data_IF_510495728125
#
_entry.id   IF_510495728125
#
_cell.length_a   1.000
_cell.length_b   1.000
_cell.length_c   1.000
_cell.angle_alpha   90.00
_cell.angle_beta   90.00
_cell.angle_gamma   90.00
#
_symmetry.space_group_name_H-M   'P 1'
#
loop_
_entity.id
_entity.type
_entity.pdbx_description
1 polymer ?
#
# COMPACT_ATOMS: atom_id res chain seq x y z
N UNK A 1 -27.13 -63.51 45.37
CA UNK A 1 -27.26 -62.94 44.36
C UNK A 1 -26.50 -61.19 44.83
N UNK A 2 -25.27 -61.15 44.49
CA UNK A 2 -24.76 -59.42 45.12
C UNK A 2 -24.78 -59.28 43.77
N UNK A 3 -25.08 -58.06 43.96
CA UNK A 3 -24.53 -56.70 42.80
C UNK A 3 -23.53 -55.54 42.96
N UNK A 4 -22.44 -56.22 42.94
CA UNK A 4 -21.45 -55.61 43.27
C UNK A 4 -21.34 -54.11 42.39
N UNK A 5 -21.48 -52.44 42.51
CA UNK A 5 -21.20 -52.15 41.75
C UNK A 5 -19.86 -51.90 42.29
N UNK A 6 -19.06 -51.44 40.95
CA UNK A 6 -17.85 -50.77 40.67
C UNK A 6 -17.96 -49.24 40.38
N UNK A 7 -17.33 -48.87 41.63
CA UNK A 7 -17.16 -46.97 41.65
C UNK A 7 -15.65 -46.91 40.47
N UNK A 8 -16.25 -46.15 39.28
CA UNK A 8 -15.08 -45.51 38.75
C UNK A 8 -14.97 -44.02 39.78
N UNK A 9 -13.91 -44.30 39.90
CA UNK A 9 -12.81 -42.91 40.17
C UNK A 9 -11.99 -42.05 38.91
N UNK A 10 -12.78 -41.31 39.07
CA UNK A 10 -11.84 -40.20 37.37
C UNK A 10 -11.12 -39.34 38.07
N UNK A 11 -9.90 -39.68 37.75
CA UNK A 11 -8.91 -38.86 37.65
C UNK A 11 -9.49 -37.71 37.16
N UNK A 12 -9.39 -36.17 37.94
CA UNK A 12 -9.32 -34.97 37.38
C UNK A 12 -7.64 -34.59 36.73
N UNK A 13 -7.30 -34.71 35.39
CA UNK A 13 -6.41 -34.11 34.76
C UNK A 13 -6.49 -32.42 34.99
N UNK A 14 -5.84 -32.13 35.91
CA UNK A 14 -5.49 -30.45 36.27
C UNK A 14 -4.84 -30.06 34.78
N UNK A 15 -4.85 -29.59 34.04
CA UNK A 15 -4.56 -28.59 33.07
C UNK A 15 -3.87 -27.58 33.73
N UNK A 16 -2.67 -27.24 34.00
CA UNK A 16 -1.93 -26.41 34.37
C UNK A 16 -1.69 -24.97 33.28
N UNK A 17 -2.22 -23.98 32.90
CA UNK A 17 -2.14 -22.99 32.17
C UNK A 17 -0.59 -22.66 32.60
N UNK A 18 0.12 -22.57 31.70
CA UNK A 18 1.64 -22.26 32.12
C UNK A 18 1.08 -20.49 30.83
N UNK A 19 0.85 -19.96 31.44
CA UNK A 19 0.80 -17.70 31.01
C UNK A 19 2.32 -17.98 30.71
N UNK A 20 2.81 -18.31 29.29
CA UNK A 20 4.24 -16.93 29.36
C UNK A 20 4.10 -15.89 29.10
N UNK A 21 3.97 -15.30 30.23
CA UNK A 21 3.99 -13.76 30.20
C UNK A 21 5.61 -13.15 28.99
N UNK A 22 5.34 -13.34 27.23
CA UNK A 22 6.45 -12.25 27.43
C UNK A 22 6.01 -10.89 27.31
N UNK A 23 6.99 -10.58 28.65
CA UNK A 23 7.91 -9.26 28.87
C UNK A 23 8.35 -8.89 27.58
N UNK A 24 7.31 -8.04 26.79
CA UNK A 24 8.21 -7.33 25.48
C UNK A 24 8.83 -5.89 26.51
N UNK A 25 10.11 -6.11 26.45
CA UNK A 25 11.44 -4.93 26.44
C UNK A 25 10.66 -3.92 25.60
N UNK A 26 9.66 -3.21 26.37
CA UNK A 26 10.05 -1.39 26.03
C UNK A 26 11.43 -0.82 26.22
N UNK A 27 11.97 -1.04 24.85
CA UNK A 27 13.18 -0.40 24.80
C UNK A 27 12.81 1.46 25.25
N UNK A 28 13.01 1.80 26.12
CA UNK A 28 12.86 3.34 26.51
C UNK A 28 13.46 4.07 25.55
N UNK A 29 12.80 4.05 24.23
CA UNK A 29 13.03 5.28 23.60
C UNK A 29 13.52 6.67 23.18
N UNK A 30 14.84 6.39 23.52
CA UNK A 30 15.39 8.17 23.89
C UNK A 30 14.99 8.81 22.48
N UNK A 31 13.82 9.38 22.99
CA UNK A 31 13.24 10.94 21.84
C UNK A 31 14.20 11.61 21.60
N UNK A 32 14.73 11.30 20.40
CA UNK A 32 15.54 11.94 19.29
C UNK A 32 14.37 13.34 19.07
N UNK A 33 15.10 14.42 19.90
CA UNK A 33 13.81 15.37 19.83
C UNK A 33 13.74 16.02 19.00
N UNK A 34 12.41 16.13 18.68
CA UNK A 34 11.83 16.33 17.18
C UNK A 34 11.99 15.91 15.35
N UNK A 35 12.61 14.72 15.98
CA UNK A 35 12.27 13.65 14.33
C UNK A 35 10.59 13.15 14.38
N UNK A 36 9.84 13.47 15.08
CA UNK A 36 8.33 12.75 15.10
C UNK A 36 7.64 13.83 14.52
N UNK A 37 8.35 15.15 13.99
CA UNK A 37 7.48 16.11 14.03
C UNK A 37 6.99 15.99 12.89
N UNK A 38 5.95 16.60 12.22
CA UNK A 38 4.99 16.40 10.91
C UNK A 38 4.95 14.78 10.41
N UNK A 39 5.29 13.83 11.85
CA UNK A 39 4.68 12.01 11.21
C UNK A 39 3.50 11.81 12.00
N UNK A 40 2.92 11.35 11.03
CA UNK A 40 0.93 10.74 11.23
C UNK A 40 0.93 9.50 10.94
N UNK A 41 -0.40 8.99 11.69
CA UNK A 41 -0.36 7.76 11.07
C UNK A 41 -1.67 7.77 9.96
N UNK A 42 -1.51 6.63 8.90
CA UNK A 42 -2.20 6.56 7.59
C UNK A 42 -2.93 5.42 7.99
N UNK A 43 -4.26 5.54 7.85
CA UNK A 43 -5.31 4.62 8.62
C UNK A 43 -6.13 4.29 7.35
N UNK A 44 -6.08 3.54 6.70
CA UNK A 44 -6.77 3.23 5.35
C UNK A 44 -8.26 1.99 5.70
N UNK A 45 -9.03 2.01 4.76
CA UNK A 45 -10.21 1.16 5.07
C UNK A 45 -10.43 0.48 3.34
N UNK A 46 -9.88 -0.55 3.27
CA UNK A 46 -10.54 -1.33 1.74
C UNK A 46 -11.73 -2.35 1.96
N UNK A 47 -12.58 -1.26 1.48
CA UNK A 47 -14.13 -1.66 1.76
C UNK A 47 -14.77 -2.35 0.83
N UNK A 48 -13.79 -2.83 -0.65
CA UNK A 48 -14.25 -4.24 -1.43
C UNK A 48 -13.43 -5.12 -0.80
N UNK A 49 -12.51 -5.03 -0.17
CA UNK A 49 -12.14 -6.50 0.67
C UNK A 49 -12.06 -6.38 1.86
N UNK A 50 -13.05 -5.28 2.55
CA UNK A 50 -13.05 -5.81 3.95
C UNK A 50 -12.16 -5.75 5.22
N UNK A 51 -11.10 -5.42 4.13
CA UNK A 51 -9.96 -5.23 5.48
C UNK A 51 -9.60 -3.82 5.99
N UNK A 52 -8.65 -3.78 6.54
CA UNK A 52 -8.33 -2.36 6.97
C UNK A 52 -6.57 -2.29 7.14
N UNK A 53 -5.66 -1.15 6.54
CA UNK A 53 -4.79 -1.50 6.72
C UNK A 53 -4.03 -0.20 6.83
N UNK A 54 -2.91 0.08 8.05
CA UNK A 54 -2.32 1.29 8.50
C UNK A 54 -1.01 1.37 8.24
N UNK A 55 -0.11 2.58 7.89
CA UNK A 55 1.29 3.21 7.49
C UNK A 55 1.52 4.42 8.24
N UNK A 56 2.72 4.94 8.30
CA UNK A 56 2.76 6.42 8.52
C UNK A 56 2.78 7.50 7.04
N UNK A 57 2.93 8.76 7.11
CA UNK A 57 3.06 9.42 6.65
C UNK A 57 3.97 10.63 6.75
N UNK A 58 4.14 11.92 6.07
CA UNK A 58 4.88 12.66 6.37
C UNK A 58 4.39 14.30 6.07
N UNK A 59 3.83 15.00 6.77
CA UNK A 59 3.12 16.59 6.59
C UNK A 59 4.09 16.94 5.98
N UNK A 60 3.70 17.69 4.34
CA UNK A 60 4.64 18.64 4.01
C UNK A 60 4.49 20.00 3.85
N UNK A 61 2.98 20.07 4.13
CA UNK A 61 2.65 21.77 4.08
C UNK A 61 2.03 21.67 5.41
N UNK A 62 1.66 23.00 6.24
CA UNK A 62 1.09 23.26 7.20
C UNK A 62 -0.85 23.34 7.18
N UNK A 63 -1.01 23.18 5.60
CA UNK A 63 -2.48 22.69 5.07
C UNK A 63 -3.05 21.56 5.12
N UNK A 64 -1.90 20.82 5.32
CA UNK A 64 -2.12 19.38 5.45
C UNK A 64 -2.36 18.47 4.16
N UNK A 65 -0.80 18.80 3.29
CA UNK A 65 -0.27 17.72 2.32
C UNK A 65 0.68 16.83 3.04
N UNK A 66 0.50 15.78 2.76
CA UNK A 66 0.67 14.53 3.52
C UNK A 66 1.71 13.37 2.71
N UNK A 67 2.69 13.50 2.35
CA UNK A 67 3.22 12.55 1.62
C UNK A 67 3.39 10.92 2.38
N UNK A 68 3.08 9.42 1.43
CA UNK A 68 3.17 8.83 2.07
C UNK A 68 3.28 7.65 0.86
N UNK A 69 3.48 5.92 0.92
CA UNK A 69 3.64 5.32 0.53
C UNK A 69 2.14 4.94 -0.47
N UNK A 70 2.53 4.68 -1.61
CA UNK A 70 1.32 4.38 -2.60
C UNK A 70 0.90 3.08 -2.30
N UNK A 71 1.80 1.87 -2.08
CA UNK A 71 0.95 0.49 -1.57
C UNK A 71 0.27 0.75 0.02
N UNK A 72 0.70 2.02 1.05
CA UNK A 72 -0.38 2.31 2.09
C UNK A 72 -1.99 2.92 1.48
N UNK A 73 -1.83 3.39 0.77
CA UNK A 73 -3.36 3.70 0.06
C UNK A 73 -3.84 3.12 -1.12
N UNK A 74 -3.46 2.40 -1.53
CA UNK A 74 -3.80 0.97 -2.89
C UNK A 74 -5.17 0.75 -2.21
N UNK A 75 -5.93 0.53 -3.10
CA UNK A 75 -7.35 -0.09 -3.31
C UNK A 75 -8.11 0.53 -1.93
N UNK A 76 -7.90 1.56 -1.56
CA UNK A 76 -8.83 2.90 -0.11
C UNK A 76 -10.12 3.05 -0.45
N UNK A 77 -10.92 2.79 0.10
CA UNK A 77 -12.14 3.45 0.02
C UNK A 77 -12.39 4.88 0.79
N UNK A 78 -11.47 4.58 2.31
CA UNK A 78 -11.40 5.70 2.82
C UNK A 78 -9.75 6.00 3.42
N UNK A 79 -9.81 7.08 3.62
CA UNK A 79 -8.52 6.94 4.14
C UNK A 79 -8.58 8.22 4.93
N UNK A 80 -8.30 7.65 6.52
CA UNK A 80 -7.99 8.94 7.99
C UNK A 80 -6.35 9.19 8.38
N UNK A 81 -5.69 10.17 8.37
CA UNK A 81 -4.70 10.48 8.92
C UNK A 81 -4.84 11.22 10.42
N UNK A 82 -4.13 10.26 11.02
CA UNK A 82 -4.25 10.68 13.12
C UNK A 82 -2.73 11.68 13.00
N UNK A 83 -2.79 12.61 13.91
CA UNK A 83 -1.47 13.23 14.14
C UNK A 83 -1.35 12.85 15.37
N UNK A 84 -0.48 11.92 15.70
CA UNK A 84 -0.17 11.36 17.20
C UNK A 84 0.25 12.44 18.37
N UNK A 85 1.17 13.42 17.93
CA UNK A 85 0.96 14.96 19.18
C UNK A 85 0.13 15.29 19.53
N UNK A 86 -0.72 15.38 18.97
CA UNK A 86 -1.49 15.99 19.00
C UNK A 86 -3.02 15.26 19.35
N UNK A 87 -3.22 14.14 19.00
CA UNK A 87 -4.50 12.74 19.00
C UNK A 87 -5.53 13.44 18.21
N UNK A 88 -5.37 14.67 17.43
CA UNK A 88 -5.99 14.88 16.01
C UNK A 88 -6.44 14.04 15.15
N UNK A 89 -7.58 13.66 14.31
CA UNK A 89 -7.97 12.87 13.38
C UNK A 89 -8.86 14.17 12.48
N UNK A 90 -7.87 13.61 11.31
CA UNK A 90 -8.75 14.17 9.38
C UNK A 90 -8.89 13.16 8.77
N UNK A 91 -10.09 13.17 8.10
CA UNK A 91 -10.43 12.03 6.67
C UNK A 91 -9.49 12.99 5.53
N UNK A 92 -9.05 12.12 5.33
CA UNK A 92 -8.49 12.34 3.74
C UNK A 92 -8.73 12.66 2.30
N UNK A 93 -7.95 12.75 1.58
CA UNK A 93 -8.58 12.64 -0.24
C UNK A 93 -7.41 12.56 -0.59
N UNK A 94 -7.11 10.84 -1.47
CA UNK A 94 -5.73 11.02 -2.44
C UNK A 94 -5.88 12.37 -3.17
N UNK A 95 -4.59 13.20 -3.68
CA UNK A 95 -4.42 13.98 -4.36
C UNK A 95 -4.02 13.27 -6.06
N UNK A 96 -2.97 12.62 -5.57
CA UNK A 96 -2.79 11.68 -6.61
C UNK A 96 -1.42 10.65 -5.85
N UNK A 97 -0.82 10.02 -6.98
CA UNK A 97 0.28 8.52 -6.62
C UNK A 97 1.21 8.45 -8.23
N UNK A 98 1.85 7.65 -7.42
CA UNK A 98 2.97 7.40 -8.89
C UNK A 98 3.47 5.77 -8.12
N UNK A 99 2.66 4.12 -9.00
CA UNK A 99 2.73 3.12 -8.57
C UNK A 99 4.02 2.74 -9.02
N UNK A 100 5.13 2.97 -10.16
CA UNK A 100 6.25 2.51 -9.79
C UNK A 100 7.31 2.98 -9.18
N UNK A 101 6.80 4.16 -8.21
CA UNK A 101 7.61 4.33 -7.31
C UNK A 101 7.17 4.79 -6.33
N UNK A 102 6.33 3.94 -5.66
CA UNK A 102 5.73 3.95 -4.46
C UNK A 102 5.18 5.29 -4.07
N UNK A 103 4.81 6.19 -4.06
CA UNK A 103 4.50 7.84 -3.94
C UNK A 103 3.30 8.17 -4.11
N UNK A 104 2.60 8.42 -2.98
CA UNK A 104 1.27 9.29 -2.91
C UNK A 104 0.99 10.33 -2.20
N UNK A 105 0.20 11.48 -2.21
CA UNK A 105 0.03 12.52 -1.83
C UNK A 105 -1.27 12.70 -1.63
N UNK A 106 -1.58 12.42 -0.14
CA UNK A 106 -2.69 13.02 0.61
C UNK A 106 -3.19 14.26 0.70
N UNK A 107 -4.33 14.87 0.22
CA UNK A 107 -4.99 16.03 1.27
C UNK A 107 -5.87 15.84 2.41
N UNK A 108 -5.61 16.38 3.60
CA UNK A 108 -6.32 16.05 4.85
C UNK A 108 -7.45 17.46 4.60
N UNK A 109 -8.13 16.75 5.07
CA UNK A 109 -9.60 17.99 5.00
C UNK A 109 -9.92 19.13 6.55
N UNK A 110 -9.81 19.91 5.90
CA UNK A 110 -9.91 21.42 7.06
C UNK A 110 -8.93 21.29 7.96
N UNK A 111 -7.39 20.78 7.65
CA UNK A 111 -6.46 21.00 8.38
C UNK A 111 -5.96 22.33 7.95
N UNK A 112 -5.00 22.88 9.11
CA UNK A 112 -4.66 24.19 9.51
C UNK A 112 -3.01 24.26 10.50
N UNK A 113 -2.53 24.72 10.49
CA UNK A 113 -1.47 25.00 11.62
C UNK A 113 -0.92 23.91 11.98
N UNK A 114 -0.22 22.64 10.89
CA UNK A 114 -0.23 21.50 10.99
C UNK A 114 1.63 21.74 11.58
N UNK A 115 2.08 21.35 12.11
CA UNK A 115 3.91 20.96 12.21
C UNK A 115 4.58 20.11 10.70
N UNK A 116 5.22 20.66 10.14
CA UNK A 116 5.87 19.93 8.80
C UNK A 116 7.06 19.25 9.39
N UNK A 117 7.04 18.47 8.48
CA UNK A 117 8.76 17.92 8.28
C UNK A 117 9.68 18.24 7.83
N UNK A 118 11.05 18.68 8.20
CA UNK A 118 12.25 19.12 7.62
C UNK A 118 13.15 18.47 6.71
N UNK A 119 12.57 18.42 5.54
CA UNK A 119 13.99 17.59 4.64
C UNK A 119 15.00 17.57 4.63
N UNK A 120 16.12 16.55 4.09
CA UNK A 120 17.41 16.82 3.72
C UNK A 120 17.49 17.20 2.07
N UNK A 121 18.52 16.56 1.84
CA UNK A 121 18.84 16.01 0.74
C UNK A 121 19.51 14.44 0.45
N UNK A 122 18.94 13.42 -0.60
CA UNK A 122 19.52 12.18 -0.33
C UNK A 122 20.76 11.90 -1.47
N UNK A 123 20.71 13.09 -2.23
CA UNK A 123 21.95 12.93 -3.36
C UNK A 123 23.28 12.95 -2.61
N UNK A 124 23.27 13.13 -1.16
CA UNK A 124 24.92 13.40 -0.70
C UNK A 124 24.94 12.09 0.53
N UNK A 125 24.02 11.25 0.27
CA UNK A 125 23.88 9.88 1.14
C UNK A 125 25.41 9.21 0.80
N UNK A 126 25.63 8.63 1.79
CA UNK A 126 26.82 7.46 1.82
C UNK A 126 26.55 6.17 2.58
N UNK A 127 27.38 5.31 2.29
CA UNK A 127 27.09 3.65 2.45
C UNK A 127 27.95 4.06 4.26
N UNK A 128 27.31 3.95 5.18
CA UNK A 128 27.57 3.76 6.36
C UNK A 128 27.44 5.09 7.17
N UNK A 129 26.57 5.57 7.14
CA UNK A 129 26.03 7.10 7.34
C UNK A 129 24.70 6.88 8.64
N UNK A 130 24.79 6.86 9.27
CA UNK A 130 23.94 6.53 10.39
C UNK A 130 22.44 7.06 10.25
N UNK A 131 21.45 6.41 10.63
CA UNK A 131 19.94 6.80 10.08
C UNK A 131 19.54 6.65 11.23
N UNK A 132 17.91 7.03 11.48
CA UNK A 132 16.58 6.61 11.93
C UNK A 132 15.78 6.45 11.32
N UNK A 133 14.58 5.29 11.44
CA UNK A 133 13.65 5.42 11.08
C UNK A 133 12.35 5.46 12.23
N UNK A 134 11.39 6.26 11.32
CA UNK A 134 10.19 6.54 12.29
C UNK A 134 8.75 6.46 11.97
N UNK A 135 8.21 5.44 12.40
CA UNK A 135 7.00 4.93 11.68
C UNK A 135 5.60 4.64 12.94
N UNK A 136 4.75 3.78 11.94
CA UNK A 136 3.31 3.02 13.06
C UNK A 136 3.92 1.64 13.27
N UNK A 137 5.18 1.36 13.79
CA UNK A 137 5.16 -0.14 13.02
C UNK A 137 4.17 -1.05 14.09
N UNK A 138 3.56 -1.83 13.12
CA UNK A 138 2.97 -2.77 13.82
C UNK A 138 1.17 -1.59 13.27
N UNK A 139 1.13 -0.81 13.00
CA UNK A 139 -0.30 -0.13 12.77
C UNK A 139 -0.46 0.54 14.25
N UNK A 140 -0.12 0.04 15.43
CA UNK A 140 -1.05 0.16 16.45
C UNK A 140 -1.81 1.87 16.59
N UNK A 141 -1.32 2.69 16.21
CA UNK A 141 -1.00 4.21 16.25
C UNK A 141 -0.21 4.76 17.39
N UNK A 142 -0.05 5.77 17.98
CA UNK A 142 -0.32 6.46 19.06
C UNK A 142 1.16 7.19 18.81
N UNK A 143 2.09 7.44 20.14
CA UNK A 143 3.92 7.59 19.74
C UNK A 143 4.15 6.91 18.82
N UNK A 144 4.67 7.27 18.15
CA UNK A 144 5.99 7.25 16.68
C UNK A 144 6.70 5.75 17.46
N UNK A 145 7.32 4.81 16.98
CA UNK A 145 7.99 3.53 17.19
C UNK A 145 9.81 5.05 16.12
N UNK A 146 10.65 4.63 17.30
CA UNK A 146 12.28 5.10 16.35
C UNK A 146 13.10 3.55 16.50
N UNK A 147 13.83 3.89 15.03
CA UNK A 147 14.61 2.59 14.67
C UNK A 147 15.86 3.12 14.43
N UNK A 148 17.09 2.78 14.88
CA UNK A 148 18.31 3.28 14.85
C UNK A 148 18.85 2.22 13.93
N UNK A 149 19.80 2.54 12.85
CA UNK A 149 20.15 2.35 11.74
C UNK A 149 21.26 2.75 10.95
N UNK A 150 21.97 2.26 10.21
CA UNK A 150 23.56 3.14 8.94
C UNK A 150 22.32 2.48 7.39
N UNK A 151 23.22 3.13 6.95
CA UNK A 151 23.04 2.93 5.68
C UNK A 151 23.76 1.90 5.21
N UNK A 152 23.10 0.58 4.53
CA UNK A 152 24.21 -0.30 3.74
C UNK A 152 24.77 -0.44 2.65
N UNK A 153 23.45 -0.29 1.42
CA UNK A 153 23.80 0.47 0.50
C UNK A 153 22.64 1.30 -0.23
N UNK A 154 23.51 2.00 -1.39
CA UNK A 154 22.43 2.85 -2.39
C UNK A 154 22.39 2.11 -3.95
N UNK A 155 20.98 2.66 -4.58
CA UNK A 155 20.39 2.12 -5.43
C UNK A 155 20.27 0.95 -6.32
N UNK A 156 19.87 0.26 -4.54
CA UNK A 156 18.96 -0.49 -4.92
C UNK A 156 17.67 -1.07 -5.57
N UNK A 157 17.41 -2.50 -6.32
CA UNK A 157 16.07 -2.68 -7.18
C UNK A 157 15.98 -4.05 -6.32
N UNK A 158 14.67 -4.15 -5.91
CA UNK A 158 14.13 -5.18 -5.29
C UNK A 158 12.77 -5.45 -6.11
N UNK A 159 12.67 -6.72 -5.92
CA UNK A 159 10.95 -6.67 -6.34
C UNK A 159 10.04 -7.63 -5.23
N UNK A 160 9.30 -6.84 -4.60
CA UNK A 160 7.73 -6.56 -4.12
C UNK A 160 6.66 -7.01 -4.82
N UNK A 161 6.27 -8.51 -3.82
CA UNK A 161 5.10 -9.04 -4.70
C UNK A 161 4.02 -9.12 -3.60
N UNK A 162 2.74 -8.88 -4.76
CA UNK A 162 1.39 -8.60 -3.56
C UNK A 162 0.90 -10.06 -3.25
N UNK A 163 -0.22 -10.25 -2.61
CA UNK A 163 -0.58 -11.93 -2.54
C UNK A 163 -1.36 -12.22 -3.72
N UNK A 164 -1.34 -11.14 -4.47
CA UNK A 164 -2.53 -11.88 -6.06
C UNK A 164 -1.36 -12.35 -6.64
N UNK A 165 0.27 -11.92 -6.52
CA UNK A 165 1.35 -12.84 -7.28
C UNK A 165 1.41 -11.33 -8.31
N UNK A 166 1.06 -10.19 -8.03
CA UNK A 166 1.78 -9.06 -9.10
C UNK A 166 3.01 -8.91 -8.07
N UNK A 167 4.33 -8.81 -9.07
CA UNK A 167 5.65 -8.49 -8.58
C UNK A 167 5.48 -7.45 -9.49
N UNK A 168 6.21 -6.20 -8.45
CA UNK A 168 6.39 -4.52 -8.77
C UNK A 168 7.85 -4.48 -8.18
N UNK A 169 8.54 -3.62 -9.36
CA UNK A 169 10.44 -3.43 -9.39
C UNK A 169 10.23 -2.42 -8.64
N UNK A 170 10.86 -1.97 -7.79
CA UNK A 170 10.96 -0.66 -6.78
C UNK A 170 12.63 -0.65 -7.40
N UNK A 171 13.00 0.55 -7.94
CA UNK A 171 14.24 0.69 -8.08
C UNK A 171 15.08 1.89 -7.32
N UNK A 172 15.94 2.08 -7.35
CA UNK A 172 17.19 3.21 -7.08
C UNK A 172 16.52 3.65 -5.29
N UNK A 173 16.78 2.52 -4.67
CA UNK A 173 16.31 2.71 -2.73
C UNK A 173 17.39 2.63 -2.31
N UNK A 174 17.40 2.84 -0.86
CA UNK A 174 18.16 2.96 -0.09
C UNK A 174 18.04 1.58 0.74
N UNK A 175 19.13 1.22 1.18
CA UNK A 175 18.80 -0.08 1.94
C UNK A 175 19.97 0.56 3.32
N UNK A 176 19.29 0.08 4.57
CA UNK A 176 19.56 0.36 5.69
C UNK A 176 19.17 -1.09 6.80
N UNK A 177 19.93 -1.09 7.53
CA UNK A 177 19.76 -2.02 8.73
C UNK A 177 18.79 -1.73 9.71
N UNK A 178 18.24 -0.58 9.97
CA UNK A 178 17.45 -0.24 10.82
C UNK A 178 15.84 -1.27 10.17
N UNK A 179 15.85 -1.99 11.39
CA UNK A 179 14.70 -3.29 11.46
C UNK A 179 13.38 -2.27 11.22
N UNK A 180 12.96 -2.12 10.47
CA UNK A 180 11.48 -1.61 9.90
C UNK A 180 11.13 -2.95 9.91
N UNK A 181 9.37 -2.06 10.49
CA UNK A 181 8.33 -3.48 10.45
C UNK A 181 7.17 -2.82 9.54
N UNK A 182 6.41 -3.80 8.96
CA UNK A 182 4.63 -2.87 8.79
C UNK A 182 4.19 -2.29 9.51
N UNK A 183 3.78 -0.66 8.87
CA UNK A 183 3.31 0.27 9.81
C UNK A 183 4.21 1.04 9.29
N UNK A 184 5.29 1.05 9.25
CA UNK A 184 6.32 2.19 9.07
C UNK A 184 6.51 2.68 7.63
N UNK A 185 5.97 1.48 7.02
CA UNK A 185 5.96 2.35 5.41
C UNK A 185 5.04 3.91 5.30
N UNK A 186 5.73 4.63 4.39
CA UNK A 186 5.80 5.97 4.15
C UNK A 186 6.27 6.68 5.33
N UNK A 187 6.90 6.45 6.38
CA UNK A 187 7.33 7.24 7.63
C UNK A 187 8.76 7.78 7.01
N UNK A 188 9.16 8.56 7.69
CA UNK A 188 10.76 9.40 7.47
C UNK A 188 12.05 8.31 7.61
N UNK A 189 12.76 8.66 7.11
CA UNK A 189 14.65 7.51 7.08
C UNK A 189 14.53 9.23 7.35
N UNK A 190 15.57 9.26 8.47
CA UNK A 190 16.28 10.58 9.30
C UNK A 190 17.75 10.86 9.33
N UNK A 191 18.28 11.54 9.16
CA UNK A 191 19.77 11.53 9.31
C UNK A 191 19.99 12.11 10.76
N UNK A 192 21.07 12.04 10.84
CA UNK A 192 21.81 12.85 12.37
C UNK A 192 21.41 14.21 12.53
N UNK A 193 21.41 14.84 11.42
CA UNK A 193 20.71 16.31 11.91
C UNK A 193 19.50 16.20 11.72
N UNK A 194 18.72 15.12 11.73
CA UNK A 194 17.64 15.79 12.56
C UNK A 194 16.57 15.98 10.89
N UNK A 195 16.56 15.47 9.30
CA UNK A 195 16.49 15.73 8.31
C UNK A 195 16.33 14.63 7.72
N UNK A 196 15.06 14.66 6.70
CA UNK A 196 14.70 13.22 6.71
C UNK A 196 15.40 13.25 5.15
N UNK A 197 15.75 11.92 5.02
CA UNK A 197 16.58 11.79 3.42
C UNK A 197 16.15 10.51 3.03
N UNK A 198 15.01 9.65 3.39
CA UNK A 198 14.53 8.76 3.25
C UNK A 198 12.60 8.65 3.21
N UNK A 199 11.95 8.11 2.45
CA UNK A 199 10.95 7.61 3.18
C UNK A 199 10.67 6.08 3.25
N UNK A 200 10.52 5.45 4.45
CA UNK A 200 10.75 4.31 5.01
C UNK A 200 9.83 3.39 3.43
N UNK A 201 10.05 2.04 3.03
CA UNK A 201 8.87 1.01 2.48
C UNK A 201 9.39 0.01 3.15
N UNK A 202 8.33 -0.80 3.85
CA UNK A 202 8.43 -1.75 4.67
C UNK A 202 7.28 -2.73 4.05
N UNK A 203 7.66 -3.68 4.18
CA UNK A 203 6.94 -4.83 4.36
C UNK A 203 5.50 -4.55 4.75
N UNK A 204 4.11 -4.45 4.18
CA UNK A 204 3.38 -4.18 4.38
C UNK A 204 2.23 -5.61 4.45
N UNK A 205 1.66 -6.42 5.30
CA UNK A 205 0.73 -7.67 5.35
C UNK A 205 0.60 -8.53 4.21
N UNK A 206 0.66 -7.84 3.24
CA UNK A 206 0.68 -8.49 1.83
C UNK A 206 1.85 -8.40 0.75
N UNK A 207 2.73 -7.52 1.12
CA UNK A 207 4.00 -7.52 0.43
C UNK A 207 5.43 -7.92 1.15
N UNK A 208 5.61 -8.87 0.24
CA UNK A 208 7.12 -9.93 0.65
C UNK A 208 7.93 -9.45 -0.14
N UNK A 209 9.13 -8.67 1.07
CA UNK A 209 10.70 -8.50 0.44
C UNK A 209 11.08 -10.36 0.34
N UNK A 210 12.39 -10.47 -0.78
CA UNK A 210 12.98 -11.34 -1.19
C UNK A 210 13.51 -12.22 0.50
N UNK A 211 12.89 -13.51 0.68
CA UNK A 211 13.78 -14.26 1.87
C UNK A 211 15.10 -14.06 2.30
N UNK A 212 16.06 -13.10 2.99
CA UNK A 212 17.38 -13.19 3.17
C UNK A 212 17.56 -11.83 2.83
N UNK A 213 16.88 -10.32 2.96
CA UNK A 213 17.35 -9.16 3.19
C UNK A 213 16.67 -8.77 5.01
N UNK A 214 18.01 -8.70 5.55
CA UNK A 214 18.09 -8.34 7.11
C UNK A 214 17.71 -7.14 7.36
N UNK A 215 17.41 -6.21 6.00
CA UNK A 215 17.27 -4.80 6.53
C UNK A 215 16.24 -4.17 5.80
N UNK A 216 15.34 -2.81 5.98
CA UNK A 216 14.85 -2.37 5.29
C UNK A 216 15.18 -1.29 4.44
N UNK A 217 14.64 -0.82 3.46
CA UNK A 217 14.41 -0.20 2.32
C UNK A 217 13.42 1.55 2.35
N UNK A 218 14.33 2.30 1.98
CA UNK A 218 13.52 3.92 1.85
C UNK A 218 14.27 4.26 0.48
N UNK A 219 12.51 5.03 -0.01
CA UNK A 219 12.70 5.76 -1.70
C UNK A 219 13.60 6.89 -0.95
N UNK A 220 14.44 7.53 -1.78
CA UNK A 220 15.40 8.60 -1.60
C UNK A 220 14.42 9.91 -1.25
N UNK A 221 14.29 10.68 -0.13
CA UNK A 221 13.48 11.93 -0.26
C UNK A 221 13.74 12.93 -1.38
N UNK A 222 14.62 13.45 -2.47
CA UNK A 222 14.37 14.00 -3.03
C UNK A 222 13.48 13.23 -4.11
N UNK A 223 14.01 11.94 -4.57
CA UNK A 223 12.81 11.90 -5.72
C UNK A 223 11.19 11.52 -5.33
N UNK A 224 10.69 11.24 -3.95
CA UNK A 224 9.61 10.97 -3.48
C UNK A 224 9.03 12.23 -3.14
N UNK A 225 9.63 13.52 -2.82
CA UNK A 225 9.47 15.62 -2.94
C UNK A 225 9.32 15.50 -4.53
N UNK A 226 10.20 15.17 -5.36
CA UNK A 226 10.17 15.54 -6.81
C UNK A 226 8.73 15.25 -7.54
N UNK A 227 8.16 13.38 -7.34
CA UNK A 227 6.84 13.08 -7.78
C UNK A 227 6.13 14.07 -6.98
N UNK A 228 5.70 14.37 -5.81
CA UNK A 228 4.82 14.48 -4.60
C UNK A 228 4.49 16.06 -5.57
N UNK A 229 5.53 16.74 -6.04
CA UNK A 229 5.47 18.52 -6.72
C UNK A 229 4.76 18.41 -7.88
N UNK A 230 5.34 17.17 -8.94
CA UNK A 230 4.38 17.13 -9.83
C UNK A 230 2.83 16.61 -9.43
N UNK A 231 2.73 15.58 -8.42
CA UNK A 231 1.21 15.25 -8.32
C UNK A 231 0.47 16.59 -7.75
N UNK A 232 0.94 17.72 -6.62
CA UNK A 232 0.66 19.04 -6.24
C UNK A 232 0.48 19.42 -7.43
N UNK A 233 1.15 19.54 -8.37
CA UNK A 233 1.14 20.93 -9.62
C UNK A 233 -0.03 20.57 -10.93
N UNK A 234 -0.45 19.38 -10.42
CA UNK A 234 -1.44 18.07 -11.17
C UNK A 234 -1.15 18.47 -12.41
N UNK A 235 0.17 18.04 -12.64
CA UNK A 235 1.23 17.27 -13.40
C UNK A 235 1.01 15.78 -13.84
N UNK A 236 0.02 14.88 -14.39
CA UNK A 236 -0.31 13.64 -14.67
C UNK A 236 0.88 13.35 -16.12
N UNK A 237 1.76 12.00 -15.71
CA UNK A 237 2.00 11.32 -16.40
C UNK A 237 1.54 9.98 -17.22
N UNK A 238 2.65 9.15 -18.03
CA UNK A 238 2.36 7.93 -17.97
C UNK A 238 2.92 6.85 -16.48
N UNK A 239 3.42 7.16 -15.58
CA UNK A 239 3.96 7.19 -14.00
C UNK A 239 3.05 7.28 -13.14
N UNK A 240 2.46 9.10 -13.42
CA UNK A 240 1.88 9.86 -12.55
C UNK A 240 0.47 10.01 -12.45
N UNK A 241 -0.33 9.38 -11.37
CA UNK A 241 -1.71 9.71 -11.69
C UNK A 241 -2.47 10.62 -10.81
N UNK A 242 -3.14 11.51 -11.30
CA UNK A 242 -3.44 13.10 -10.20
C UNK A 242 -4.88 13.09 -10.34
N UNK A 243 -5.87 12.88 -9.63
CA UNK A 243 -6.90 13.31 -9.19
C UNK A 243 -7.61 11.72 -9.05
N UNK A 244 -9.00 11.40 -9.67
CA UNK A 244 -9.92 10.81 -9.21
C UNK A 244 -9.40 9.74 -10.15
N UNK A 245 -9.41 8.65 -9.69
CA UNK A 245 -9.30 6.98 -10.28
C UNK A 245 -9.90 6.44 -11.32
N UNK A 246 -9.75 6.18 -12.56
CA UNK A 246 -11.56 5.37 -12.97
C UNK A 246 -11.53 4.04 -12.63
N UNK A 247 -12.23 3.70 -12.34
CA UNK A 247 -12.70 2.61 -12.00
C UNK A 247 -13.89 1.45 -12.68
N UNK A 248 -13.20 0.36 -13.30
CA UNK A 248 -14.14 -0.83 -14.00
C UNK A 248 -15.29 -1.58 -12.80
N UNK A 249 -14.35 -2.10 -11.68
CA UNK A 249 -14.76 -2.76 -10.65
C UNK A 249 -14.65 -4.43 -11.07
N UNK A 250 -13.78 -4.73 -11.51
CA UNK A 250 -13.34 -6.04 -11.22
C UNK A 250 -11.98 -6.84 -10.49
N UNK A 251 -11.73 -7.70 -10.10
CA UNK A 251 -10.61 -8.31 -9.26
C UNK A 251 -10.37 -9.33 -11.12
N UNK A 252 -8.75 -9.08 -11.01
CA UNK A 252 -8.26 -10.17 -12.07
C UNK A 252 -7.31 -10.67 -11.61
N UNK A 253 -7.10 -11.69 -12.21
CA UNK A 253 -5.30 -12.65 -12.38
C UNK A 253 -4.93 -12.87 -13.62
N UNK A 254 -3.81 -12.75 -13.22
CA UNK A 254 -2.81 -13.02 -14.41
C UNK A 254 -3.48 -14.68 -15.01
N UNK A 255 -3.93 -14.59 -16.56
CA UNK A 255 -4.26 -16.19 -17.05
C UNK A 255 -4.72 -15.67 -18.29
N UNK A 256 -4.51 -16.55 -19.57
CA UNK A 256 -5.09 -16.56 -20.79
C UNK A 256 -5.99 -17.79 -20.74
N UNK A 257 -7.04 -17.80 -22.10
CA UNK A 257 -7.77 -18.80 -22.74
C UNK A 257 -7.31 -19.21 -23.58
N UNK A 258 -7.97 -20.64 -23.70
CA UNK A 258 -7.57 -21.86 -24.32
C UNK A 258 -8.87 -21.58 -25.30
N UNK A 259 -8.52 -21.62 -26.83
CA UNK A 259 -9.83 -22.39 -27.49
C UNK A 259 -9.21 -22.57 -29.03
N UNK A 260 -9.81 -23.59 -29.76
CA UNK A 260 -9.64 -24.64 -30.38
C UNK A 260 -7.72 -24.63 -30.70
N UNK A 261 -6.90 -24.76 -29.70
CA UNK A 261 -5.82 -24.54 -29.27
C UNK A 261 -4.85 -23.19 -29.72
N UNK A 262 -5.85 -22.21 -29.44
CA UNK A 262 -4.61 -20.86 -29.51
C UNK A 262 -4.94 -20.53 -28.02
N UNK A 263 -4.19 -19.86 -27.49
CA UNK A 263 -4.14 -19.29 -26.56
C UNK A 263 -4.07 -17.63 -26.66
N UNK A 264 -4.95 -17.24 -26.19
CA UNK A 264 -5.05 -15.91 -25.90
C UNK A 264 -5.23 -14.91 -24.79
N UNK A 265 -4.34 -14.39 -24.73
CA UNK A 265 -3.94 -13.72 -23.32
C UNK A 265 -4.68 -12.45 -23.13
N UNK A 266 -4.53 -12.21 -21.67
CA UNK A 266 -6.14 -11.33 -21.14
C UNK A 266 -5.77 -11.09 -19.79
N UNK A 267 -7.00 -10.24 -18.76
CA UNK A 267 -7.45 -10.38 -17.80
C UNK A 267 -8.24 -10.97 -17.31
N UNK A 268 -7.65 -12.33 -16.69
CA UNK A 268 -9.21 -13.05 -16.29
C UNK A 268 -10.19 -12.85 -15.26
N UNK A 269 -11.10 -12.44 -15.10
CA UNK A 269 -12.28 -12.33 -14.39
C UNK A 269 -12.54 -12.96 -13.08
N UNK A 270 -11.68 -12.95 -11.90
CA UNK A 270 -11.50 -13.34 -10.57
C UNK A 270 -13.05 -13.17 -10.07
N UNK A 271 -13.37 -12.21 -10.00
CA UNK A 271 -14.46 -11.29 -9.51
C UNK A 271 -14.89 -10.32 -9.81
N UNK A 272 -16.59 -9.99 -9.76
CA UNK A 272 -16.80 -8.58 -10.17
C UNK A 272 -17.48 -7.87 -9.17
N UNK A 273 -17.46 -6.65 -8.74
CA UNK A 273 -17.59 -6.02 -7.60
C UNK A 273 -18.71 -5.38 -7.61
N UNK A 274 -19.68 -5.70 -6.79
CA UNK A 274 -21.35 -5.33 -6.64
C UNK A 274 -21.45 -3.75 -6.50
N UNK A 275 -22.54 -3.71 -8.24
CA UNK A 275 -22.91 -2.05 -8.57
C UNK A 275 -22.10 -1.42 -9.19
N UNK A 276 -20.92 -2.50 -9.76
CA UNK A 276 -19.82 -1.80 -10.68
C UNK A 276 -20.37 -1.41 -12.08
N UNK A 277 -18.92 -0.47 -13.06
CA UNK A 277 -19.70 -0.85 -14.58
C UNK A 277 -19.56 -1.95 -14.89
N UNK A 278 -18.36 -2.90 -14.54
CA UNK A 278 -18.27 -4.53 -14.85
C UNK A 278 -19.34 -5.12 -15.03
N UNK A 279 -20.23 -5.08 -13.46
CA UNK A 279 -21.41 -6.55 -13.52
C UNK A 279 -22.86 -5.21 -14.37
N UNK A 280 -22.91 -4.30 -14.08
CA UNK A 280 -23.90 -3.61 -15.38
C UNK A 280 -23.56 -3.57 -16.89
N UNK A 281 -21.84 -3.89 -16.83
CA UNK A 281 -21.79 -4.82 -18.58
C UNK A 281 -22.38 -6.24 -18.54
N UNK A 282 -22.42 -7.07 -17.69
CA UNK A 282 -22.93 -8.28 -17.28
C UNK A 282 -21.41 -8.86 -17.14
N UNK A 283 -20.49 -8.84 -17.20
CA UNK A 283 -18.80 -9.51 -16.91
C UNK A 283 -19.40 -10.46 -15.72
N UNK A 284 -18.95 -11.61 -15.54
CA UNK A 284 -18.88 -12.22 -14.75
C UNK A 284 -17.56 -13.33 -13.94
N UNK A 285 -17.44 -13.97 -13.38
CA UNK A 285 -16.14 -14.71 -13.14
C UNK A 285 -15.87 -15.80 -13.59
N UNK A 286 -14.49 -15.46 -14.44
CA UNK A 286 -14.54 -16.77 -15.61
C UNK A 286 -14.43 -16.01 -16.88
N UNK A 287 -14.81 -14.71 -16.44
CA UNK A 287 -14.37 -14.21 -18.72
C UNK A 287 -12.92 -13.55 -18.88
N UNK A 288 -12.61 -13.57 -19.39
CA UNK A 288 -11.14 -12.94 -20.03
C UNK A 288 -11.37 -11.52 -20.59
N UNK A 289 -11.29 -10.69 -20.00
CA UNK A 289 -11.00 -8.97 -20.68
C UNK A 289 -9.81 -9.05 -21.80
N UNK A 290 -10.33 -8.76 -23.12
CA UNK A 290 -9.45 -9.04 -24.09
C UNK A 290 -9.00 -7.55 -24.66
N UNK A 291 -10.25 -6.28 -24.52
CA UNK A 291 -9.81 -4.90 -24.86
C UNK A 291 -10.45 -4.19 -23.84
N UNK A 292 -10.07 -2.88 -23.71
CA UNK A 292 -10.53 -1.54 -22.99
C UNK A 292 -10.24 -0.68 -23.52
N UNK A 293 -11.51 0.48 -24.35
CA UNK A 293 -11.00 1.50 -24.70
C UNK A 293 -10.12 1.90 -26.24
N UNK A 294 -10.24 0.83 -27.31
CA UNK A 294 -9.88 0.27 -27.95
C UNK A 294 -8.37 -0.18 -28.08
N UNK A 295 -8.09 -0.44 -26.78
CA UNK A 295 -6.26 -0.99 -26.40
C UNK A 295 -6.73 -2.48 -26.03
N UNK A 296 -5.70 -3.72 -26.52
CA UNK A 296 -5.86 -4.72 -26.79
C UNK A 296 -5.20 -4.84 -25.39
N UNK A 297 -5.63 -5.63 -24.19
CA UNK A 297 -5.59 -6.19 -22.73
C UNK A 297 -5.20 -7.58 -22.86
N UNK A 298 -3.70 -7.80 -22.45
CA UNK A 298 -2.73 -9.03 -22.70
C UNK A 298 -2.65 -9.20 -21.29
N UNK A 299 -2.96 -8.80 -20.29
CA UNK A 299 -2.48 -9.20 -18.51
C UNK A 299 -3.63 -7.91 -17.61
N UNK A 300 -3.28 -8.48 -16.41
CA UNK A 300 -3.81 -7.66 -15.42
C UNK A 300 -3.44 -6.00 -15.45
N UNK A 301 -1.65 -6.03 -15.57
CA UNK A 301 -1.38 -4.74 -15.82
C UNK A 301 -1.48 -4.23 -16.50
N UNK A 302 -1.74 -4.35 -17.98
CA UNK A 302 -2.46 -3.83 -18.88
C UNK A 302 -3.72 -3.67 -18.67
N UNK A 303 -4.66 -3.70 -18.25
CA UNK A 303 -6.19 -3.86 -17.93
C UNK A 303 -5.72 -2.55 -16.95
N UNK A 304 -4.98 -2.12 -15.90
CA UNK A 304 -5.07 -1.39 -15.08
C UNK A 304 -4.53 -0.23 -15.76
N UNK A 305 -3.06 -0.21 -16.30
CA UNK A 305 -2.24 0.94 -16.77
C UNK A 305 -3.59 1.54 -17.77
N UNK A 306 -4.42 0.89 -18.69
CA UNK A 306 -5.39 1.18 -19.76
C UNK A 306 -6.41 2.16 -18.65
N UNK A 307 -6.77 1.41 -17.75
CA UNK A 307 -7.90 1.91 -16.83
C UNK A 307 -7.13 3.46 -15.84
N UNK A 308 -6.22 3.29 -15.62
CA UNK A 308 -6.00 4.62 -15.38
C UNK A 308 -5.23 5.92 -16.13
N UNK A 309 -4.87 5.58 -17.63
CA UNK A 309 -5.04 6.67 -18.73
C UNK A 309 -6.54 6.73 -18.61
N UNK A 310 -7.81 6.60 -18.02
CA UNK A 310 -8.65 6.92 -18.25
C UNK A 310 -9.36 8.17 -16.77
N UNK A 311 -10.45 8.65 -17.41
CA UNK A 311 -11.09 9.37 -16.63
C UNK A 311 -12.50 9.01 -16.23
N UNK A 312 -12.99 9.12 -14.29
CA UNK A 312 -14.14 8.73 -13.94
C UNK A 312 -15.27 9.24 -14.91
N UNK A 313 -16.44 8.97 -15.62
CA UNK A 313 -17.44 9.54 -15.78
C UNK A 313 -17.19 8.83 -17.90
N UNK A 314 -16.16 8.59 -18.43
CA UNK A 314 -15.89 8.14 -19.38
C UNK A 314 -16.84 6.94 -19.96
N UNK A 315 -17.05 6.78 -20.95
CA UNK A 315 -17.63 5.75 -21.91
C UNK A 315 -16.53 5.22 -22.95
N UNK A 316 -16.09 4.50 -22.55
CA UNK A 316 -14.78 2.90 -23.20
C UNK A 316 -16.06 1.89 -23.61
N UNK A 317 -15.44 1.57 -25.08
CA UNK A 317 -15.92 0.21 -25.36
C UNK A 317 -14.93 -1.23 -24.16
N UNK A 318 -16.24 -1.99 -23.71
CA UNK A 318 -15.16 -2.91 -22.88
C UNK A 318 -15.38 -4.63 -23.81
N UNK A 319 -14.40 -5.46 -24.38
CA UNK A 319 -14.40 -6.46 -24.86
C UNK A 319 -13.96 -7.78 -24.10
N UNK A 320 -14.54 -8.98 -24.02
CA UNK A 320 -14.24 -9.91 -23.30
C UNK A 320 -14.57 -10.95 -24.33
N UNK A 321 -13.83 -12.73 -23.36
CA UNK A 321 -14.79 -13.52 -24.05
C UNK A 321 -15.13 -14.14 -22.56
N UNK A 322 -16.34 -15.06 -23.29
CA UNK A 322 -17.09 -16.10 -22.06
C UNK A 322 -16.38 -16.97 -21.38
N UNK A 323 -16.70 -17.49 -20.59
CA UNK A 323 -16.20 -18.70 -20.39
C UNK A 323 -16.26 -19.76 -21.10
N UNK A 324 -16.62 -19.93 -21.91
CA UNK A 324 -17.69 -20.54 -22.98
C UNK A 324 -16.83 -20.49 -24.43
N UNK A 325 -15.84 -19.03 -24.75
CA UNK A 325 -15.43 -18.72 -25.35
C UNK A 325 -16.03 -18.32 -26.42
N UNK A 326 -17.15 -17.31 -26.09
CA UNK A 326 -17.85 -16.59 -27.05
C UNK A 326 -17.04 -15.04 -26.43
N UNK A 327 -16.99 -14.10 -28.00
CA UNK A 327 -16.88 -12.61 -27.60
C UNK A 327 -17.96 -12.10 -27.42
N UNK A 328 -17.58 -11.30 -26.25
CA UNK A 328 -19.06 -10.10 -26.15
C UNK A 328 -18.24 -8.93 -26.01
N UNK A 329 -19.11 -7.63 -26.47
CA UNK A 329 -19.04 -6.38 -25.73
C UNK A 329 -19.52 -5.49 -25.27
N UNK A 330 -19.55 -4.43 -23.94
CA UNK A 330 -20.17 -3.28 -23.61
C UNK A 330 -19.71 -2.01 -24.15
N UNK A 331 -20.27 -1.20 -23.61
CA UNK A 331 -20.19 0.25 -23.87
C UNK A 331 -20.39 0.68 -22.38
N UNK A 332 -19.07 0.87 -21.58
CA UNK A 332 -19.07 1.39 -20.37
C UNK A 332 -18.87 2.48 -19.66
N UNK A 333 -19.69 2.84 -18.72
CA UNK A 333 -19.36 4.61 -18.34
C UNK A 333 -18.14 4.24 -16.67
N UNK A 334 -17.05 4.59 -17.05
CA UNK A 334 -16.15 4.17 -15.71
C UNK A 334 -16.57 4.56 -14.95
N UNK A 335 -16.66 4.35 -13.28
CA UNK A 335 -17.26 4.86 -12.06
C UNK A 335 -15.82 5.55 -11.29
N UNK A 336 -15.44 6.21 -10.70
CA UNK A 336 -14.89 6.60 -9.93
C UNK A 336 -14.81 5.62 -8.77
N UNK A 337 -13.22 5.08 -8.88
CA UNK A 337 -12.61 4.45 -7.34
C UNK A 337 -11.79 4.78 -6.68
N UNK A 338 -11.16 3.77 -5.89
CA UNK A 338 -9.85 3.54 -5.20
C UNK A 338 -8.94 3.74 -6.05
N UNK A 339 -7.78 4.59 -5.49
CA UNK A 339 -6.43 4.18 -5.91
C UNK A 339 -5.91 2.88 -6.11
N UNK A 340 -5.11 2.72 -7.56
CA UNK A 340 -4.72 1.59 -7.68
C UNK A 340 -2.94 1.33 -6.99
#
# INVERSE_FOLDING_TARGET
>A
MDHTATVMVGRALSVALLAAAIAASVSSATSVVGVDRGVVDVNTNLGYQNVAAAGTGMVLTSSGEVLTNNHVIRGSTTVQVSVPATGKRYSATVVGYDVKADVAVLKLKNASGLQTVTLGNSDKLVRGQAVTAVGNAGGAGGAPTVTKGTITALGRTITASDEDGTAEQLAGLIETDAALQPGDSGGPLVNSSGRIVGMDTAASSGFSFQPGSSGGYAIPINRAVGIARLIVAGHSSTDVHVGATAFLGVDVQASGYYRGGSFTAGALVAGVVPASPAERAGLEAGDVIVSLAGHPITSPTTLTSTVLHNTPGKKVKLGWVDEFGSPASATVTLASGPPQ
#
